data_IF_745408090599
#
_entry.id   IF_745408090599
#
_cell.length_a   1.000
_cell.length_b   1.000
_cell.length_c   1.000
_cell.angle_alpha   90.00
_cell.angle_beta   90.00
_cell.angle_gamma   90.00
#
_symmetry.space_group_name_H-M   'P 1'
#
loop_
_entity.id
_entity.type
_entity.pdbx_description
1 polymer ?
#
# COMPACT_ATOMS: atom_id res chain seq x y z
N UNK A 1 -16.95 -19.55 14.94
CA UNK A 1 -17.23 -19.27 13.18
C UNK A 1 -16.59 -19.39 12.44
N UNK A 2 -16.42 -19.72 11.32
CA UNK A 2 -15.77 -20.40 10.17
C UNK A 2 -14.35 -19.28 10.02
N UNK A 3 -13.25 -19.16 9.94
CA UNK A 3 -12.82 -18.49 9.45
C UNK A 3 -12.60 -17.83 7.92
N UNK A 4 -12.95 -18.66 6.91
CA UNK A 4 -12.76 -18.58 5.78
C UNK A 4 -14.51 -18.54 4.94
N UNK A 5 -15.43 -18.50 5.94
CA UNK A 5 -17.22 -18.33 5.56
C UNK A 5 -17.32 -17.13 5.78
N UNK A 6 -16.78 -16.17 4.79
CA UNK A 6 -17.20 -14.61 5.37
C UNK A 6 -17.89 -14.73 3.45
N UNK A 7 -19.15 -13.93 3.29
CA UNK A 7 -20.33 -13.55 2.61
C UNK A 7 -19.57 -12.98 1.32
N UNK A 8 -19.61 -13.69 0.03
CA UNK A 8 -19.11 -13.33 -0.84
C UNK A 8 -19.62 -11.72 -1.75
N UNK A 9 -18.48 -10.67 -1.24
CA UNK A 9 -18.83 -9.61 -1.65
C UNK A 9 -18.09 -8.86 -2.97
N UNK A 10 -18.53 -7.43 -3.49
CA UNK A 10 -18.09 -6.98 -4.82
C UNK A 10 -16.58 -6.65 -4.67
N UNK A 11 -15.75 -6.77 -3.68
CA UNK A 11 -14.45 -6.18 -3.55
C UNK A 11 -13.73 -7.72 -2.65
N UNK A 12 -12.34 -7.80 -2.80
CA UNK A 12 -11.91 -9.02 -2.34
C UNK A 12 -12.11 -8.48 -1.10
N UNK A 13 -11.84 -9.49 0.17
CA UNK A 13 -11.72 -9.27 1.64
C UNK A 13 -10.44 -9.17 1.78
N UNK A 14 -9.67 -7.89 1.60
CA UNK A 14 -8.53 -7.31 2.02
C UNK A 14 -8.16 -7.96 3.68
N UNK A 15 -9.16 -7.65 4.62
CA UNK A 15 -8.73 -8.39 6.03
C UNK A 15 -8.46 -9.52 6.31
N UNK A 16 -8.48 -10.40 5.30
CA UNK A 16 -7.87 -12.05 5.20
C UNK A 16 -6.51 -12.13 5.42
N UNK A 17 -5.92 -11.02 4.55
CA UNK A 17 -4.39 -11.02 4.58
C UNK A 17 -4.00 -10.83 6.22
N UNK A 18 -3.81 -10.06 6.84
CA UNK A 18 -3.70 -9.74 8.40
C UNK A 18 -3.97 -10.70 9.14
N UNK A 19 -5.25 -11.91 8.94
CA UNK A 19 -5.43 -12.94 9.67
C UNK A 19 -4.51 -14.12 9.33
N UNK A 20 -4.65 -14.29 7.66
CA UNK A 20 -3.19 -15.10 7.55
C UNK A 20 -1.59 -14.72 7.98
N UNK A 21 -1.75 -13.23 8.22
CA UNK A 21 -0.31 -13.08 9.14
C UNK A 21 0.15 -13.53 10.24
N UNK A 22 -1.42 -13.34 10.76
CA UNK A 22 -1.69 -13.86 12.43
C UNK A 22 -1.36 -15.36 12.73
N UNK A 23 -2.28 -15.65 11.82
CA UNK A 23 -2.54 -17.38 11.78
C UNK A 23 -0.75 -18.30 11.66
N UNK A 24 0.18 -17.82 10.49
CA UNK A 24 1.45 -18.16 10.09
C UNK A 24 2.33 -17.28 11.30
N UNK A 25 2.18 -16.54 12.01
CA UNK A 25 3.01 -16.16 12.96
C UNK A 25 2.68 -16.94 14.42
N UNK A 26 1.02 -17.48 14.67
CA UNK A 26 0.73 -18.50 15.64
C UNK A 26 0.91 -19.41 15.30
N UNK A 27 0.74 -20.12 14.50
CA UNK A 27 1.21 -21.40 14.09
C UNK A 27 2.61 -22.38 14.04
N UNK A 28 2.97 -21.20 12.93
CA UNK A 28 4.39 -21.78 12.19
C UNK A 28 5.35 -20.62 12.95
N UNK A 29 5.31 -19.73 13.59
CA UNK A 29 6.46 -19.20 13.82
C UNK A 29 6.69 -17.92 12.79
N UNK A 30 6.07 -17.75 11.66
CA UNK A 30 6.36 -17.39 10.42
C UNK A 30 6.16 -15.98 10.96
N UNK A 31 7.06 -14.89 10.67
CA UNK A 31 6.41 -13.44 10.45
C UNK A 31 6.60 -12.82 9.68
N UNK A 32 6.06 -11.80 9.08
CA UNK A 32 6.43 -11.00 7.86
C UNK A 32 8.22 -10.33 7.49
N UNK A 33 8.41 -10.20 6.51
CA UNK A 33 10.29 -9.83 6.42
C UNK A 33 10.49 -8.70 6.29
N UNK A 34 9.22 -7.78 6.91
CA UNK A 34 8.93 -6.45 7.05
C UNK A 34 8.05 -5.78 8.16
N UNK A 35 8.51 -4.81 8.48
CA UNK A 35 7.78 -3.69 9.58
C UNK A 35 5.99 -3.21 9.23
N UNK A 36 5.18 -2.94 9.28
CA UNK A 36 4.09 -2.39 8.96
C UNK A 36 4.13 -0.95 9.47
N UNK A 37 4.84 -0.85 10.86
CA UNK A 37 5.45 0.51 11.25
C UNK A 37 5.91 1.66 10.07
N UNK A 38 5.06 2.18 10.23
CA UNK A 38 5.85 3.75 8.87
C UNK A 38 7.41 4.11 9.48
N UNK A 39 7.75 4.16 10.47
CA UNK A 39 9.37 4.95 10.26
C UNK A 39 10.25 3.64 10.82
N UNK A 40 9.82 2.16 10.70
CA UNK A 40 10.58 0.87 10.76
C UNK A 40 10.79 0.32 9.25
N UNK A 41 9.60 0.27 8.55
CA UNK A 41 9.45 0.69 6.97
C UNK A 41 10.54 1.30 6.48
N UNK A 42 10.62 3.08 6.76
CA UNK A 42 12.17 3.95 5.93
C UNK A 42 13.22 3.15 6.46
N UNK A 43 13.60 3.31 8.00
CA UNK A 43 14.61 2.69 8.32
C UNK A 43 14.83 1.11 8.07
N UNK A 44 14.21 0.35 7.64
CA UNK A 44 14.44 -0.85 6.65
C UNK A 44 15.20 -0.58 5.05
N UNK A 45 15.07 0.71 4.61
CA UNK A 45 15.32 0.61 3.02
C UNK A 45 16.72 1.14 3.49
N UNK A 46 16.81 2.19 4.46
CA UNK A 46 18.25 2.47 4.43
C UNK A 46 19.31 1.45 4.76
N UNK A 47 18.97 0.62 5.27
CA UNK A 47 19.57 -0.96 5.12
C UNK A 47 19.76 -1.82 4.22
N UNK A 48 18.85 -1.35 3.00
CA UNK A 48 18.78 -2.41 2.03
C UNK A 48 18.90 -1.85 0.65
N UNK A 49 19.29 -0.29 0.63
CA UNK A 49 19.24 0.84 -0.81
C UNK A 49 20.59 0.73 -0.37
N UNK A 50 21.07 1.10 -1.50
CA UNK A 50 22.55 2.02 -1.54
C UNK A 50 22.34 3.35 -1.32
N UNK A 51 23.35 4.23 -1.19
CA UNK A 51 23.26 5.43 -0.53
C UNK A 51 22.20 6.75 -1.53
N UNK A 52 22.32 6.35 -3.33
CA UNK A 52 21.91 7.14 -4.47
C UNK A 52 20.54 6.67 -4.01
N UNK A 53 19.98 4.77 -3.90
CA UNK A 53 18.40 5.16 -3.73
C UNK A 53 17.38 5.51 -2.80
N UNK A 54 18.71 5.19 -1.27
CA UNK A 54 17.79 6.03 -0.06
C UNK A 54 18.12 7.27 -0.31
N UNK A 55 18.65 8.29 -0.50
CA UNK A 55 18.80 9.31 -0.79
C UNK A 55 17.52 10.09 -1.68
N UNK A 56 17.19 9.80 -2.98
CA UNK A 56 16.40 9.68 -3.56
C UNK A 56 14.86 9.30 -3.01
N UNK A 57 15.04 8.10 -2.72
CA UNK A 57 13.44 7.58 -1.79
C UNK A 57 13.60 9.15 -0.51
N UNK A 58 14.20 8.77 -0.24
CA UNK A 58 13.71 9.77 1.21
C UNK A 58 14.18 11.15 1.12
N UNK A 59 14.60 11.76 -0.16
CA UNK A 59 14.18 13.19 -0.49
C UNK A 59 13.42 14.29 -0.39
N UNK A 60 13.05 15.35 0.25
CA UNK A 60 12.26 15.96 0.26
C UNK A 60 12.68 17.40 -0.20
N UNK A 61 12.03 18.53 -0.78
CA UNK A 61 12.26 20.07 -0.99
C UNK A 61 12.43 20.90 0.13
N UNK A 62 13.89 21.36 0.17
CA UNK A 62 14.28 21.77 1.29
C UNK A 62 14.26 21.26 2.51
N UNK A 63 13.78 21.76 3.47
CA UNK A 63 14.24 21.33 4.79
C UNK A 63 12.86 20.05 5.02
N UNK A 64 12.22 20.24 4.28
CA UNK A 64 11.45 18.67 4.23
C UNK A 64 9.45 19.23 5.08
N UNK A 65 9.34 20.52 5.02
CA UNK A 65 8.26 21.69 5.81
C UNK A 65 6.94 20.60 5.35
N UNK A 66 7.26 20.97 3.78
CA UNK A 66 5.83 20.19 2.93
C UNK A 66 5.30 18.51 3.30
N UNK A 67 6.37 17.64 3.68
CA UNK A 67 6.15 16.84 3.86
C UNK A 67 5.51 15.88 5.09
N UNK A 68 6.03 16.94 6.24
CA UNK A 68 5.79 17.45 7.65
C UNK A 68 4.90 17.31 7.90
N UNK A 69 3.96 18.38 7.18
CA UNK A 69 2.81 19.34 7.03
C UNK A 69 1.22 18.50 6.46
N UNK A 70 2.14 17.49 5.06
CA UNK A 70 0.78 16.71 4.27
C UNK A 70 0.63 15.49 5.01
N UNK A 71 1.46 15.02 5.99
CA UNK A 71 1.32 13.91 7.43
C UNK A 71 0.63 14.44 8.52
N UNK A 72 1.24 15.66 8.78
CA UNK A 72 0.43 16.38 10.09
C UNK A 72 -1.26 16.75 9.24
N UNK A 73 -1.77 16.94 8.19
CA UNK A 73 -3.02 17.29 7.64
C UNK A 73 -3.76 16.35 8.23
N UNK A 74 -3.81 14.90 7.67
CA UNK A 74 -4.79 13.75 8.09
C UNK A 74 -4.57 13.47 9.72
N UNK A 75 -3.97 14.31 10.48
CA UNK A 75 -4.42 14.63 12.07
C UNK A 75 -5.31 15.11 12.38
N UNK A 76 -5.55 16.15 11.31
CA UNK A 76 -7.08 17.24 11.61
C UNK A 76 -8.03 16.79 11.60
N UNK A 77 -8.21 15.48 10.73
CA UNK A 77 -9.42 14.95 10.27
C UNK A 77 -9.87 13.14 11.19
N UNK A 78 -10.94 13.26 11.77
CA UNK A 78 -11.22 12.05 13.09
C UNK A 78 -12.51 10.96 12.02
N UNK A 79 -12.40 10.24 12.10
CA UNK A 79 -13.68 9.34 11.54
C UNK A 79 -14.15 8.70 12.80
N UNK A 80 -15.46 8.87 12.72
CA UNK A 80 -16.37 8.95 13.70
C UNK A 80 -16.95 7.19 13.78
N UNK A 81 -16.60 6.32 14.37
CA UNK A 81 -17.05 5.31 14.85
C UNK A 81 -18.57 5.06 14.89
N UNK A 82 -19.33 3.78 14.18
CA UNK A 82 -20.62 3.59 14.30
C UNK A 82 -20.79 2.48 14.21
N UNK A 83 -21.41 2.60 15.75
CA UNK A 83 -21.76 1.25 15.94
C UNK A 83 -22.98 0.08 15.65
N UNK A 84 -23.40 -0.76 15.83
CA UNK A 84 -24.33 -1.83 15.43
C UNK A 84 -24.61 -1.70 14.04
N UNK A 85 -23.50 -1.35 13.14
CA UNK A 85 -24.09 -1.41 11.46
C UNK A 85 -23.12 -2.50 11.58
N UNK A 86 -23.94 -3.50 10.35
CA UNK A 86 -23.62 -4.56 9.73
C UNK A 86 -22.57 -4.07 8.96
N UNK A 87 -21.21 -4.72 8.83
CA UNK A 87 -20.10 -4.42 8.06
C UNK A 87 -19.61 -5.68 7.52
N UNK A 88 -20.26 -7.21 7.86
CA UNK A 88 -20.03 -8.59 7.06
C UNK A 88 -19.42 -7.72 5.39
N UNK A 89 -19.90 -7.18 4.92
CA UNK A 89 -19.94 -7.09 3.32
C UNK A 89 -19.31 -5.79 3.02
N UNK A 90 -18.22 -5.52 3.12
CA UNK A 90 -17.57 -4.20 2.43
C UNK A 90 -17.58 -4.18 0.84
N UNK A 91 -18.15 -3.09 0.20
CA UNK A 91 -17.74 -2.51 -1.11
C UNK A 91 -16.90 -1.06 -1.17
N UNK A 92 -15.75 -2.07 -1.40
CA UNK A 92 -14.50 -0.78 -1.60
C UNK A 92 -14.57 -0.77 -3.34
N UNK A 93 -15.41 -1.28 -3.81
CA UNK A 93 -14.96 -1.19 -6.15
C UNK A 93 -15.59 0.65 -5.71
N UNK A 94 -14.75 1.07 -6.92
CA UNK A 94 -15.14 2.12 -7.06
C UNK A 94 -15.31 2.06 -9.12
N UNK A 95 -15.29 3.27 -9.69
CA UNK A 95 -15.06 3.56 -10.87
C UNK A 95 -14.17 4.72 -11.24
N UNK A 96 -13.18 4.34 -11.90
CA UNK A 96 -12.59 6.09 -12.57
C UNK A 96 -12.07 5.65 -13.64
N UNK A 97 -12.73 7.13 -14.17
CA UNK A 97 -12.66 7.08 -15.73
C UNK A 97 -13.32 5.73 -16.65
N UNK A 98 -14.36 5.29 -16.38
CA UNK A 98 -15.00 4.35 -16.69
C UNK A 98 -14.50 2.84 -16.24
N UNK A 99 -13.58 2.93 -16.30
CA UNK A 99 -12.66 1.49 -15.52
C UNK A 99 -13.34 1.00 -14.18
N UNK A 100 -13.82 0.07 -13.63
CA UNK A 100 -14.11 -0.70 -12.70
C UNK A 100 -12.44 -0.90 -11.96
N UNK A 101 -12.65 -0.57 -10.47
CA UNK A 101 -11.31 -0.85 -9.74
C UNK A 101 -11.62 -1.71 -8.14
N UNK A 102 -11.25 -2.98 -7.77
CA UNK A 102 -11.86 -3.30 -6.55
C UNK A 102 -11.44 -2.73 -5.18
N UNK A 103 -10.48 -1.56 -5.73
CA UNK A 103 -10.05 -0.73 -4.35
C UNK A 103 -9.95 0.58 -4.57
N UNK A 104 -10.41 2.13 -3.97
CA UNK A 104 -9.77 3.22 -4.41
C UNK A 104 -8.46 3.66 -4.08
N UNK A 105 -7.61 2.81 -4.51
CA UNK A 105 -5.99 3.11 -4.15
C UNK A 105 -5.48 3.17 -5.57
N UNK A 106 -4.82 3.72 -5.78
CA UNK A 106 -3.64 3.40 -6.87
C UNK A 106 -2.13 3.43 -6.28
N UNK A 107 -1.13 2.91 -7.63
CA UNK A 107 0.25 3.03 -7.35
C UNK A 107 0.10 4.64 -7.81
N UNK A 108 0.95 5.20 -6.95
CA UNK A 108 1.73 6.80 -7.53
C UNK A 108 2.78 6.74 -8.30
N UNK A 109 3.05 7.75 -9.23
CA UNK A 109 4.16 7.80 -10.43
C UNK A 109 5.08 8.13 -9.64
N UNK A 110 5.96 6.91 -9.66
CA UNK A 110 7.29 7.29 -8.90
C UNK A 110 8.87 7.11 -9.85
N UNK A 111 9.24 8.14 -10.39
CA UNK A 111 9.85 8.21 -11.42
C UNK A 111 11.53 7.30 -10.60
N UNK A 112 12.51 6.72 -12.04
CA UNK A 112 14.06 6.11 -11.78
C UNK A 112 13.57 5.05 -10.75
N UNK A 113 12.55 4.01 -10.75
CA UNK A 113 13.05 2.74 -10.50
C UNK A 113 13.76 1.70 -10.15
N UNK A 114 14.26 2.15 -11.23
CA UNK A 114 15.39 1.80 -11.44
C UNK A 114 16.72 1.86 -10.25
N UNK A 115 16.64 2.76 -9.57
CA UNK A 115 17.65 2.50 -8.31
C UNK A 115 16.83 1.73 -7.40
N UNK A 116 15.52 1.29 -7.38
CA UNK A 116 15.69 0.32 -6.43
C UNK A 116 15.47 -1.55 -6.47
N UNK A 117 15.31 -1.51 -8.38
CA UNK A 117 15.24 -2.63 -8.32
C UNK A 117 15.78 -2.91 -10.16
N UNK A 118 16.54 -3.52 -10.65
CA UNK A 118 16.88 -3.69 -11.89
C UNK A 118 16.06 -3.85 -12.73
N UNK A 119 14.64 -4.22 -12.43
CA UNK A 119 13.38 -4.66 -13.36
C UNK A 119 12.70 -2.76 -12.92
N UNK A 120 13.32 -1.92 -12.73
CA UNK A 120 12.49 -0.61 -12.55
C UNK A 120 10.75 -0.52 -12.44
N UNK A 121 10.51 -0.07 -13.37
CA UNK A 121 8.63 0.31 -13.35
C UNK A 121 7.82 -1.30 -13.79
N UNK A 122 8.75 -2.10 -14.45
CA UNK A 122 7.91 -3.22 -14.50
C UNK A 122 7.26 -4.01 -13.46
N UNK A 123 8.09 -4.21 -12.17
CA UNK A 123 7.61 -4.23 -10.55
C UNK A 123 6.22 -4.21 -10.26
N UNK A 124 5.93 -2.50 -10.14
CA UNK A 124 4.70 -2.15 -9.85
C UNK A 124 3.82 -2.23 -10.95
N UNK A 125 4.38 -2.03 -12.18
CA UNK A 125 3.36 -2.18 -13.17
C UNK A 125 2.56 -3.81 -13.24
N UNK A 126 3.92 -4.60 -12.66
CA UNK A 126 3.04 -6.07 -12.36
C UNK A 126 2.24 -6.43 -11.69
N UNK A 127 2.33 -6.30 -10.59
CA UNK A 127 1.91 -6.67 -9.10
C UNK A 127 0.54 -5.22 -9.10
N UNK A 128 0.83 -4.28 -9.74
CA UNK A 128 -0.54 -3.42 -10.19
C UNK A 128 -1.22 -4.29 -11.19
N UNK A 129 -1.43 -4.81 -12.20
CA UNK A 129 -1.75 -5.80 -12.96
C UNK A 129 -2.85 -7.29 -12.05
N UNK A 130 -1.74 -7.78 -11.50
CA UNK A 130 -1.99 -8.78 -10.24
C UNK A 130 -3.08 -8.68 -9.59
N UNK A 131 -3.14 -7.39 -8.61
CA UNK A 131 -4.24 -6.68 -8.05
C UNK A 131 -5.60 -6.23 -8.34
N UNK A 132 -5.11 -5.56 -9.56
CA UNK A 132 -6.27 -4.95 -10.49
C UNK A 132 -6.62 -3.88 -10.37
N UNK A 133 -4.73 -3.03 -9.80
CA UNK A 133 -5.05 -2.13 -9.47
C UNK A 133 -4.57 -1.01 -10.40
N UNK A 134 -4.66 0.10 -10.71
CA UNK A 134 -4.57 1.37 -11.37
C UNK A 134 -2.68 1.79 -11.24
N UNK A 135 -1.89 1.60 -11.80
CA UNK A 135 -0.89 2.41 -11.86
C UNK A 135 -0.74 3.66 -13.05
N UNK A 136 -0.35 4.50 -12.19
CA UNK A 136 0.13 6.02 -13.09
C UNK A 136 2.02 5.22 -13.24
N UNK A 137 2.30 5.43 -14.94
CA UNK A 137 3.35 5.78 -14.57
C UNK A 137 3.76 6.77 -15.21
N UNK A 138 5.34 7.45 -14.49
CA UNK A 138 5.94 8.73 -15.22
C UNK A 138 6.18 8.36 -16.60
N UNK A 139 5.91 9.51 -17.42
CA UNK A 139 6.13 9.54 -18.65
C UNK A 139 7.84 9.30 -18.83
N UNK A 140 7.39 7.92 -20.03
CA UNK A 140 9.00 7.50 -20.73
C UNK A 140 7.95 7.95 -21.76
N UNK A 141 9.20 9.00 -22.47
CA UNK A 141 8.71 9.87 -24.00
C UNK A 141 10.28 9.15 -24.23
N UNK A 142 9.63 7.85 -25.33
CA UNK A 142 10.45 6.81 -26.60
C UNK A 142 11.65 6.43 -25.47
#
# INVERSE_FOLDING_TARGET
>A
MDPTNKPKGPSPHYSLYQREVFKLGGEKGILPSFSVHPDELQESTKKKLNDRGYFYANSNAGLGWTDRANREAFYRWRIIPRTCVDTNTRDLTTTIFGHKIPVPIMFAPIGINKLYSPLGELIPARVAGELGMPVSSPAKTS
#
